data_IF_437544268292
#
_entry.id   IF_437544268292
#
_cell.length_a   1.000
_cell.length_b   1.000
_cell.length_c   1.000
_cell.angle_alpha   90.00
_cell.angle_beta   90.00
_cell.angle_gamma   90.00
#
_symmetry.space_group_name_H-M   'P 1'
#
loop_
_entity.id
_entity.type
_entity.pdbx_description
1 polymer ?
#
# COMPACT_ATOMS: atom_id res chain seq x y z
N UNK A 1 -10.11 0.10 18.46
CA UNK A 1 -9.16 0.49 17.60
C UNK A 1 -8.47 1.88 17.48
N UNK A 2 -7.18 2.50 17.19
CA UNK A 2 -7.04 3.79 16.78
C UNK A 2 -7.34 4.29 15.56
N UNK A 3 -8.08 5.46 15.68
CA UNK A 3 -8.90 6.64 14.94
C UNK A 3 -7.72 6.89 13.85
N UNK A 4 -6.54 6.94 13.67
CA UNK A 4 -5.06 6.91 13.13
C UNK A 4 -5.12 6.11 11.71
N UNK A 5 -5.59 5.12 12.14
CA UNK A 5 -5.38 3.69 11.31
C UNK A 5 -7.00 3.56 10.32
N UNK A 6 -7.96 4.56 10.07
CA UNK A 6 -9.29 4.67 9.68
C UNK A 6 -9.10 4.21 8.28
N UNK A 7 -8.54 4.57 7.63
CA UNK A 7 -8.12 4.54 6.22
C UNK A 7 -7.46 2.83 5.92
N UNK A 8 -7.40 2.65 5.09
CA UNK A 8 -6.99 1.09 4.48
C UNK A 8 -6.00 0.51 4.92
N UNK A 9 -6.18 -0.88 5.69
CA UNK A 9 -5.30 -1.55 6.08
C UNK A 9 -4.24 -1.79 7.02
N UNK A 10 -4.18 -0.36 7.74
CA UNK A 10 -2.77 -0.55 8.84
C UNK A 10 -3.59 -0.76 10.61
N UNK A 11 -5.06 -0.68 10.80
CA UNK A 11 -5.46 -1.37 12.12
C UNK A 11 -5.48 -2.56 12.77
N UNK A 12 -5.19 -3.69 11.89
CA UNK A 12 -4.72 -4.85 12.21
C UNK A 12 -3.52 -4.83 12.78
N UNK A 13 -2.39 -4.32 11.50
CA UNK A 13 -0.69 -4.12 11.89
C UNK A 13 -0.63 -3.51 13.28
N UNK A 14 -1.30 -2.27 13.30
CA UNK A 14 -0.85 -1.75 15.13
C UNK A 14 -1.84 -2.26 16.17
N UNK A 15 -2.49 -3.29 15.62
CA UNK A 15 -3.04 -4.07 16.82
C UNK A 15 -2.08 -5.53 17.25
N UNK A 16 -1.82 -5.61 16.07
CA UNK A 16 -0.76 -7.02 16.07
C UNK A 16 0.55 -6.56 16.23
N UNK A 17 1.32 -5.55 15.98
CA UNK A 17 2.45 -4.83 17.02
C UNK A 17 2.01 -4.50 18.44
N UNK A 18 0.88 -3.96 18.84
CA UNK A 18 0.40 -4.15 20.42
C UNK A 18 0.74 -5.20 20.86
N UNK A 19 -0.21 -6.46 20.54
CA UNK A 19 0.17 -7.59 21.18
C UNK A 19 0.72 -8.29 21.10
N UNK A 20 2.63 -8.03 20.08
CA UNK A 20 3.71 -8.51 20.16
C UNK A 20 4.75 -7.89 21.07
N UNK A 21 4.54 -6.39 21.16
CA UNK A 21 4.96 -5.36 22.22
C UNK A 21 4.81 -5.88 23.56
N UNK A 22 3.66 -6.29 23.52
CA UNK A 22 3.25 -7.04 25.43
C UNK A 22 3.41 -8.61 25.48
N UNK A 23 4.20 -9.36 24.31
CA UNK A 23 4.67 -10.78 24.66
C UNK A 23 3.53 -11.62 24.51
N UNK A 24 2.39 -10.90 23.73
CA UNK A 24 1.10 -11.44 23.78
C UNK A 24 0.96 -12.80 21.94
N UNK A 25 1.32 -13.59 21.56
CA UNK A 25 1.35 -14.88 20.71
C UNK A 25 0.05 -14.19 19.88
N UNK A 26 0.29 -13.96 18.63
CA UNK A 26 -1.00 -14.61 17.23
C UNK A 26 -0.77 -15.85 16.89
N UNK A 27 -1.65 -16.66 16.99
CA UNK A 27 -1.71 -17.94 16.42
C UNK A 27 -2.67 -18.18 15.45
N UNK A 28 -2.13 -18.13 14.27
CA UNK A 28 -3.07 -18.38 13.16
C UNK A 28 -3.54 -19.83 12.75
N UNK A 29 -4.73 -20.23 13.08
CA UNK A 29 -5.44 -21.38 13.46
C UNK A 29 -6.04 -22.23 11.96
N UNK A 30 -5.35 -22.88 11.28
CA UNK A 30 -5.44 -23.54 9.88
C UNK A 30 -7.50 -24.10 9.76
N UNK A 31 -7.70 -24.52 10.94
CA UNK A 31 -8.67 -25.04 11.23
C UNK A 31 -10.00 -24.05 11.23
N UNK A 32 -9.70 -22.82 11.65
CA UNK A 32 -10.78 -21.69 11.30
C UNK A 32 -10.50 -20.68 10.42
N UNK A 33 -9.36 -21.02 8.88
CA UNK A 33 -9.68 -20.30 7.80
C UNK A 33 -10.87 -20.10 7.37
N UNK A 34 -11.07 -19.01 6.57
CA UNK A 34 -12.24 -19.06 6.11
C UNK A 34 -12.48 -18.48 4.68
N UNK A 35 -12.68 -18.59 3.38
CA UNK A 35 -12.81 -17.67 2.05
C UNK A 35 -12.96 -16.24 2.17
N UNK A 36 -12.10 -15.29 1.52
CA UNK A 36 -12.34 -13.79 1.76
C UNK A 36 -12.21 -13.34 -0.20
N UNK A 37 -13.23 -12.58 -0.29
CA UNK A 37 -13.69 -12.40 -1.57
C UNK A 37 -13.18 -11.00 -1.95
N UNK A 38 -12.66 -10.54 -1.29
CA UNK A 38 -12.21 -8.78 -1.29
C UNK A 38 -11.24 -8.62 -2.29
N UNK A 39 -11.01 -8.63 -3.21
CA UNK A 39 -9.40 -8.36 -3.59
C UNK A 39 -10.24 -7.46 -4.76
N UNK A 40 -8.97 -6.24 -5.01
CA UNK A 40 -9.05 -5.18 -5.76
C UNK A 40 -8.50 -5.89 -7.16
N UNK A 41 -9.95 -5.61 -7.62
CA UNK A 41 -9.70 -6.03 -9.18
C UNK A 41 -9.85 -5.28 -9.86
N UNK A 42 -9.49 -4.09 -10.09
CA UNK A 42 -9.19 -2.69 -11.15
C UNK A 42 -7.00 -2.79 -10.72
N UNK A 43 -6.79 -2.13 -11.75
CA UNK A 43 -5.76 -1.03 -11.41
C UNK A 43 -5.70 -0.50 -10.16
N UNK A 44 -7.10 0.54 -10.75
CA UNK A 44 -7.18 1.84 -9.27
C UNK A 44 -7.45 0.93 -8.65
N UNK A 45 -8.59 0.39 -8.39
CA UNK A 45 -8.63 -0.04 -6.46
C UNK A 45 -6.84 -0.53 -6.10
N UNK A 46 -6.33 -1.24 -6.87
CA UNK A 46 -4.78 -1.38 -6.30
C UNK A 46 -4.43 0.05 -6.02
N UNK A 47 -4.08 0.90 -6.68
CA UNK A 47 -3.58 2.18 -6.52
C UNK A 47 -3.69 2.53 -5.39
N UNK A 48 -5.03 2.97 -5.51
CA UNK A 48 -6.09 3.44 -4.12
C UNK A 48 -5.56 2.80 -3.31
N UNK A 49 -5.59 1.64 -2.61
CA UNK A 49 -5.61 0.65 -1.69
C UNK A 49 -4.13 0.92 -1.27
N UNK A 50 -2.95 0.92 -2.15
CA UNK A 50 -1.49 0.96 -2.25
C UNK A 50 -1.55 2.39 -1.56
N UNK A 51 -2.12 3.36 -1.96
CA UNK A 51 -1.80 4.62 -1.81
C UNK A 51 -1.90 4.94 -0.33
N UNK A 52 -3.08 4.88 0.13
CA UNK A 52 -4.16 4.38 1.45
C UNK A 52 -2.99 4.00 2.65
N UNK A 53 -2.61 2.03 2.01
CA UNK A 53 -1.73 1.90 2.97
C UNK A 53 0.20 2.34 3.06
N UNK A 54 0.18 2.75 2.18
CA UNK A 54 1.59 4.19 2.45
C UNK A 54 1.21 5.19 3.61
N UNK A 55 0.53 5.99 3.48
CA UNK A 55 0.13 6.95 4.32
C UNK A 55 -0.08 6.46 5.67
N UNK A 56 -0.63 5.13 5.57
CA UNK A 56 -1.11 4.61 7.06
C UNK A 56 0.35 4.08 7.38
N UNK A 57 1.40 3.49 6.45
CA UNK A 57 2.48 3.38 7.02
C UNK A 57 3.39 4.32 7.70
N UNK A 58 3.44 5.04 6.97
CA UNK A 58 3.42 6.74 7.51
C UNK A 58 3.10 7.27 9.29
N UNK A 59 2.05 6.89 8.96
CA UNK A 59 1.04 7.06 10.47
C UNK A 59 1.73 6.33 11.34
N UNK A 60 2.05 4.88 11.18
CA UNK A 60 2.60 3.44 12.09
C UNK A 60 3.90 4.31 12.20
N UNK A 61 4.69 4.34 11.40
CA UNK A 61 6.11 4.96 11.39
C UNK A 61 6.59 5.99 13.05
N UNK A 62 5.66 6.89 12.63
CA UNK A 62 5.55 8.40 13.50
C UNK A 62 4.98 7.67 15.38
N UNK A 63 4.14 6.83 15.09
CA UNK A 63 3.70 5.94 16.48
C UNK A 63 4.42 5.02 17.40
N UNK A 64 5.14 4.46 16.28
CA UNK A 64 6.05 3.53 17.03
C UNK A 64 7.68 3.31 16.88
N UNK A 65 7.89 4.22 16.28
CA UNK A 65 9.29 4.39 15.36
C UNK A 65 9.25 3.37 14.10
N UNK A 66 10.42 4.09 13.24
CA UNK A 66 10.52 3.39 12.39
C UNK A 66 11.48 1.90 12.43
N UNK A 67 11.52 1.85 13.32
CA UNK A 67 12.47 0.04 13.89
C UNK A 67 11.80 -0.38 13.88
N UNK A 68 10.41 -0.73 14.13
CA UNK A 68 9.12 -1.60 14.33
C UNK A 68 8.53 -2.62 13.19
N UNK A 69 9.49 -1.84 11.94
CA UNK A 69 8.79 -2.65 10.96
C UNK A 69 9.84 -3.06 10.17
N UNK A 70 11.20 -3.15 10.80
CA UNK A 70 12.80 -3.62 10.60
C UNK A 70 13.19 -2.52 9.24
N UNK A 71 14.39 -3.29 8.93
CA UNK A 71 15.14 -2.28 7.35
C UNK A 71 13.96 -2.65 6.44
N UNK A 72 13.59 -1.31 5.99
CA UNK A 72 13.33 -1.68 4.56
C UNK A 72 14.29 -2.14 3.59
N UNK A 73 14.00 -2.78 2.46
CA UNK A 73 14.77 -3.52 1.74
C UNK A 73 15.13 -1.93 0.75
N UNK A 74 16.11 -1.59 0.20
CA UNK A 74 16.67 -0.60 -0.60
C UNK A 74 16.47 -0.69 -1.74
N UNK A 75 15.43 -0.14 -2.37
CA UNK A 75 14.87 0.22 -3.57
C UNK A 75 16.83 0.31 -4.94
N UNK A 76 17.23 -0.99 -5.52
CA UNK A 76 17.87 -0.97 -6.13
C UNK A 76 18.13 -1.08 -7.33
N UNK A 77 18.72 -0.44 -8.72
CA UNK A 77 18.31 -0.13 -9.69
C UNK A 77 17.67 0.43 -10.47
N UNK A 78 17.54 0.32 -11.52
CA UNK A 78 16.52 1.18 -12.58
C UNK A 78 15.04 1.16 -12.23
N UNK A 79 14.87 -0.04 -11.51
CA UNK A 79 13.09 -0.06 -11.51
C UNK A 79 12.61 0.87 -10.30
N UNK A 80 13.69 0.89 -8.75
CA UNK A 80 13.54 1.42 -7.78
C UNK A 80 13.57 3.17 -8.19
N UNK A 81 14.71 3.25 -8.93
CA UNK A 81 14.34 5.05 -9.62
C UNK A 81 12.94 5.30 -10.28
N UNK A 82 12.75 4.53 -11.45
CA UNK A 82 11.59 5.20 -11.78
C UNK A 82 10.41 5.16 -10.70
N UNK A 83 10.36 4.03 -10.08
CA UNK A 83 9.04 4.17 -9.39
C UNK A 83 9.25 5.15 -7.99
N UNK A 84 10.32 5.74 -7.83
CA UNK A 84 10.81 6.70 -6.86
C UNK A 84 10.93 7.95 -7.49
N UNK A 85 11.10 8.30 -8.75
CA UNK A 85 10.90 9.56 -9.49
C UNK A 85 8.83 9.51 -9.88
N UNK A 86 8.41 8.50 -10.41
CA UNK A 86 7.03 8.73 -10.27
C UNK A 86 6.06 9.18 -8.75
N UNK A 87 6.58 8.28 -7.61
CA UNK A 87 6.12 9.03 -6.71
C UNK A 87 6.59 9.90 -6.54
N UNK A 88 8.08 10.53 -6.29
CA UNK A 88 8.03 12.01 -6.43
C UNK A 88 6.99 13.12 -7.06
N UNK A 89 6.64 12.96 -8.07
CA UNK A 89 5.29 13.92 -9.24
C UNK A 89 4.55 13.84 -9.03
N UNK A 90 3.56 12.55 -7.96
CA UNK A 90 2.04 12.32 -8.56
C UNK A 90 1.53 12.37 -7.10
N UNK A 91 0.60 12.69 -6.80
CA UNK A 91 -0.29 12.86 -5.78
C UNK A 91 -1.23 11.27 -6.29
N UNK A 92 -2.13 11.28 -5.84
CA UNK A 92 -3.59 10.37 -5.45
C UNK A 92 -3.85 10.38 -6.35
N UNK A 93 -4.64 11.71 -6.72
CA UNK A 93 -5.20 11.89 -7.82
C UNK A 93 -4.49 11.46 -10.01
N UNK A 94 -3.49 11.80 -9.77
CA UNK A 94 -2.62 11.71 -10.92
C UNK A 94 -2.16 10.18 -10.96
N UNK A 95 -2.26 9.50 -9.96
CA UNK A 95 -1.97 8.00 -10.16
C UNK A 95 -3.01 7.14 -9.84
N UNK A 96 -4.36 7.90 -9.76
CA UNK A 96 -5.56 7.03 -9.70
C UNK A 96 -6.19 7.24 -11.43
N UNK A 97 -5.91 8.44 -12.17
CA UNK A 97 -5.77 8.83 -13.65
C UNK A 97 -5.28 7.74 -14.30
N UNK A 98 -3.62 7.75 -14.16
CA UNK A 98 -2.93 6.74 -14.80
C UNK A 98 -3.48 5.34 -14.52
N UNK A 99 -4.08 4.87 -13.70
CA UNK A 99 -4.67 3.31 -13.59
C UNK A 99 -5.74 3.12 -14.32
N UNK A 100 -6.52 4.05 -14.18
CA UNK A 100 -8.02 4.26 -15.11
C UNK A 100 -7.93 4.01 -16.68
N UNK A 101 -6.34 5.02 -16.94
CA UNK A 101 -6.21 5.19 -18.13
C UNK A 101 -5.69 3.29 -18.83
N UNK A 102 -4.92 2.84 -17.38
CA UNK A 102 -4.23 1.72 -17.91
C UNK A 102 -5.00 0.11 -17.87
N UNK A 103 -6.27 0.41 -17.05
CA UNK A 103 -7.50 -0.71 -17.17
C UNK A 103 -8.09 -0.90 -18.50
N UNK A 104 -8.06 0.72 -19.31
CA UNK A 104 -8.25 0.23 -20.35
C UNK A 104 -7.32 -0.56 -21.68
N UNK A 105 -6.49 -0.49 -21.90
CA UNK A 105 -4.96 -0.48 -21.78
C UNK A 105 -4.85 -1.80 -22.30
N UNK A 106 -4.89 -3.10 -20.45
CA UNK A 106 -4.30 -4.33 -20.21
C UNK A 106 -4.58 -5.12 -21.40
N UNK A 107 -5.99 -5.27 -21.91
CA UNK A 107 -6.04 -6.38 -23.28
C UNK A 107 -4.96 -6.20 -24.21
N UNK A 108 -4.95 -5.08 -24.69
CA UNK A 108 -3.93 -4.68 -25.84
C UNK A 108 -2.61 -5.20 -25.46
N UNK A 109 -2.20 -5.41 -24.16
CA UNK A 109 -0.49 -5.74 -23.98
C UNK A 109 -0.53 -7.23 -23.87
N UNK A 110 1.03 -7.15 -24.13
CA UNK A 110 1.78 -9.08 -23.68
C UNK A 110 1.74 -9.00 -21.94
N UNK A 111 0.92 -10.16 -21.80
CA UNK A 111 1.04 -10.17 -20.36
C UNK A 111 2.01 -9.77 -19.55
N UNK A 112 3.59 -9.94 -19.56
CA UNK A 112 4.76 -9.20 -18.71
C UNK A 112 4.17 -7.99 -18.76
N UNK A 113 4.16 -7.27 -20.08
CA UNK A 113 3.90 -5.70 -19.78
C UNK A 113 2.54 -5.16 -19.18
N UNK A 114 1.27 -5.82 -19.27
CA UNK A 114 0.76 -5.40 -18.59
C UNK A 114 1.14 -5.75 -16.61
N UNK A 115 1.57 -6.30 -16.44
CA UNK A 115 1.94 -7.11 -15.13
C UNK A 115 3.19 -5.89 -14.27
N UNK A 116 4.19 -5.52 -15.15
CA UNK A 116 4.94 -4.19 -14.67
C UNK A 116 4.70 -3.23 -14.78
N UNK A 117 3.21 -2.38 -15.60
CA UNK A 117 2.99 -1.68 -15.36
C UNK A 117 1.92 -1.40 -14.40
N UNK A 118 0.97 -2.63 -13.90
CA UNK A 118 0.36 -2.34 -13.00
C UNK A 118 1.30 -2.58 -11.57
N UNK A 119 2.28 -2.96 -11.41
CA UNK A 119 3.49 -3.26 -10.80
C UNK A 119 3.94 -1.55 -10.28
N UNK A 120 3.96 -1.31 -11.28
CA UNK A 120 4.82 -0.19 -11.64
C UNK A 120 4.15 0.99 -10.52
N UNK A 121 3.15 1.24 -11.03
CA UNK A 121 1.48 2.14 -10.98
C UNK A 121 1.23 2.03 -9.08
N UNK A 122 1.47 0.81 -8.60
CA UNK A 122 1.19 -0.06 -7.04
C UNK A 122 2.14 0.30 -6.60
N UNK A 123 3.69 0.11 -6.39
CA UNK A 123 4.75 0.18 -6.36
C UNK A 123 4.93 2.00 -5.88
N UNK A 124 4.65 2.76 -6.87
CA UNK A 124 4.53 4.11 -7.30
C UNK A 124 3.39 5.25 -6.07
N UNK A 125 2.20 4.10 -5.76
CA UNK A 125 1.26 4.60 -5.01
C UNK A 125 1.53 4.56 -3.50
N UNK A 126 2.38 3.19 -3.33
CA UNK A 126 2.68 2.89 -1.58
C UNK A 126 3.17 4.01 -1.66
N UNK A 127 4.57 4.41 -2.37
CA UNK A 127 5.99 4.98 -1.96
C UNK A 127 5.24 6.57 -2.15
N UNK A 128 4.01 6.61 -2.92
CA UNK A 128 3.56 8.57 -2.66
C UNK A 128 2.77 8.32 -1.79
N UNK A 129 1.85 7.46 -1.22
CA UNK A 129 1.22 7.76 0.19
C UNK A 129 1.48 7.81 0.83
N UNK A 130 3.08 7.23 1.17
CA UNK A 130 4.63 7.63 2.61
C UNK A 130 4.29 9.03 2.64
N UNK A 131 4.80 9.94 1.40
CA UNK A 131 5.43 10.97 1.52
C UNK A 131 4.25 12.25 1.48
N UNK A 132 2.92 11.38 1.31
CA UNK A 132 1.95 12.67 1.12
C UNK A 132 0.87 12.33 1.76
N UNK A 133 1.29 12.05 3.07
CA UNK A 133 -0.15 11.38 4.34
C UNK A 133 -1.20 12.02 4.11
N UNK A 134 -1.14 13.85 3.98
CA UNK A 134 -1.67 14.63 4.01
C UNK A 134 -3.52 14.76 3.14
N UNK A 135 -2.66 13.99 1.92
CA UNK A 135 -3.81 13.74 0.89
C UNK A 135 -4.90 12.48 1.12
N UNK A 136 -4.58 11.89 2.63
CA UNK A 136 -5.70 11.07 3.08
C UNK A 136 -6.47 11.60 4.23
N UNK A 137 -7.47 12.27 3.14
CA UNK A 137 -8.72 12.82 4.23
C UNK A 137 -9.43 11.45 5.28
N UNK A 138 -9.39 11.62 6.02
CA UNK A 138 -10.30 10.08 7.15
C UNK A 138 -11.65 10.57 6.92
N UNK A 139 -11.93 10.08 5.89
CA UNK A 139 -13.53 9.86 5.07
C UNK A 139 -14.44 9.22 5.76
N UNK A 140 -14.28 10.14 7.14
CA UNK A 140 -15.53 9.30 8.62
C UNK A 140 -16.28 10.37 8.84
#
# INVERSE_FOLDING_TARGET
YDPAFRAYGWEDVDWGYRLHAAGVPVVLAPELETPHHVAATTTEGRVRRAFLAGAARRAFESKHGSAALGAAPAARGAWGRIVDRTAARNGRAELEARARRTDRGLNRMPRWAAEKRVAWLVEAAGLSGQRRPDEVVNDV
#
